data_IF_765046924566
#
_entry.id   IF_765046924566
#
_cell.length_a   1.000
_cell.length_b   1.000
_cell.length_c   1.000
_cell.angle_alpha   90.00
_cell.angle_beta   90.00
_cell.angle_gamma   90.00
#
_symmetry.space_group_name_H-M   'P 1'
#
loop_
_entity.id
_entity.type
_entity.pdbx_description
1 polymer ?
#
# COMPACT_ATOMS: atom_id res chain seq x y z
N UNK A 1 8.18 -8.42 -14.94
CA UNK A 1 7.78 -8.35 -14.06
C UNK A 1 6.52 -7.49 -14.54
N UNK A 2 4.88 -7.85 -14.54
CA UNK A 2 3.97 -6.95 -15.22
C UNK A 2 4.54 -5.50 -15.05
N UNK A 3 4.32 -4.78 -13.73
CA UNK A 3 4.39 -3.71 -13.69
C UNK A 3 5.80 -2.68 -14.14
N UNK A 4 6.57 -3.75 -14.63
CA UNK A 4 7.40 -3.01 -15.01
C UNK A 4 7.41 -2.84 -16.95
N UNK A 5 6.54 -3.23 -17.03
CA UNK A 5 6.36 -3.18 -18.87
C UNK A 5 5.97 -2.27 -19.40
N UNK A 6 6.83 -1.87 -20.28
CA UNK A 6 6.44 -0.48 -20.95
C UNK A 6 5.13 -0.24 -21.59
N UNK A 7 4.24 -1.39 -21.82
CA UNK A 7 2.84 -1.03 -22.09
C UNK A 7 2.35 -0.60 -20.72
N UNK A 8 2.39 -1.28 -19.85
CA UNK A 8 1.94 -0.69 -18.29
C UNK A 8 2.42 0.83 -17.85
N UNK A 9 3.67 0.98 -18.03
CA UNK A 9 3.92 2.06 -17.72
C UNK A 9 3.53 3.12 -18.60
N UNK A 10 3.52 2.96 -19.95
CA UNK A 10 3.28 3.98 -21.05
C UNK A 10 1.96 4.59 -20.36
N UNK A 11 0.70 3.38 -20.15
CA UNK A 11 -0.74 3.69 -19.62
C UNK A 11 -0.92 4.52 -18.29
N UNK A 12 -0.16 4.00 -17.41
CA UNK A 12 -0.18 4.75 -16.26
C UNK A 12 0.65 6.14 -16.13
N UNK A 13 1.35 6.83 -16.58
CA UNK A 13 1.67 8.00 -17.13
C UNK A 13 1.13 8.38 -18.21
N UNK A 14 0.11 7.62 -18.70
CA UNK A 14 -0.80 8.76 -19.39
C UNK A 14 -2.04 9.04 -18.96
N UNK A 15 -2.28 8.06 -17.59
CA UNK A 15 -3.81 8.23 -16.98
C UNK A 15 -3.54 8.57 -15.40
N UNK A 16 -2.27 8.99 -14.52
CA UNK A 16 -2.58 9.05 -13.38
C UNK A 16 -1.60 10.37 -13.50
N UNK A 17 -2.10 11.68 -12.74
CA UNK A 17 -1.64 12.98 -12.33
C UNK A 17 -0.40 13.22 -11.87
N UNK A 18 0.22 11.91 -10.89
CA UNK A 18 1.70 12.14 -11.02
C UNK A 18 2.35 10.78 -10.58
N UNK A 19 2.26 10.02 -11.69
CA UNK A 19 2.81 8.85 -11.47
C UNK A 19 4.47 9.05 -11.79
N UNK A 20 4.53 8.04 -10.73
CA UNK A 20 6.54 8.00 -10.27
C UNK A 20 6.96 6.21 -11.22
N UNK A 21 7.17 6.29 -11.93
CA UNK A 21 7.85 5.35 -13.05
C UNK A 21 9.02 4.46 -12.19
N UNK A 22 9.24 3.37 -12.47
CA UNK A 22 9.76 2.12 -12.63
C UNK A 22 10.78 2.51 -12.00
N UNK A 23 11.79 3.50 -12.59
CA UNK A 23 13.24 3.85 -12.22
C UNK A 23 13.25 4.64 -11.21
N UNK A 24 12.30 5.58 -11.00
CA UNK A 24 12.04 6.19 -9.49
C UNK A 24 11.73 6.00 -8.36
N UNK A 25 10.42 4.14 -8.66
CA UNK A 25 10.52 3.77 -7.22
C UNK A 25 12.09 2.65 -7.04
N UNK A 26 12.19 2.86 -5.48
CA UNK A 26 13.14 2.29 -4.99
C UNK A 26 12.93 0.98 -4.80
N UNK A 27 13.21 -0.06 -4.89
CA UNK A 27 13.25 -1.37 -4.74
C UNK A 27 12.78 -1.75 -3.38
N UNK A 28 12.22 -3.12 -3.00
CA UNK A 28 12.24 -3.56 -1.57
C UNK A 28 11.64 -2.28 -0.53
N UNK A 29 10.94 -1.23 -1.29
CA UNK A 29 10.41 -0.35 -0.53
C UNK A 29 9.34 -0.28 0.04
N UNK A 30 8.92 -1.58 1.29
CA UNK A 30 7.36 -2.09 1.78
C UNK A 30 7.03 -0.74 2.16
N UNK A 31 7.89 0.04 3.24
CA UNK A 31 7.86 1.28 4.36
C UNK A 31 7.75 2.95 3.26
N UNK A 32 7.32 2.58 1.76
CA UNK A 32 6.72 3.58 0.67
C UNK A 32 5.53 3.27 0.27
N UNK A 33 5.39 2.26 0.40
CA UNK A 33 3.99 1.70 -0.47
C UNK A 33 2.49 1.47 0.64
N UNK A 34 2.09 2.40 0.71
CA UNK A 34 0.90 3.09 1.01
C UNK A 34 -0.08 1.26 1.19
N UNK A 35 0.04 0.90 0.36
CA UNK A 35 -1.15 -0.70 0.83
C UNK A 35 -0.47 -1.40 1.74
N UNK A 36 1.46 -1.61 1.48
CA UNK A 36 1.79 -2.58 2.24
C UNK A 36 2.06 -2.41 3.51
N UNK A 37 2.43 -0.91 4.14
CA UNK A 37 2.48 -0.48 5.55
C UNK A 37 1.23 -0.02 6.07
N UNK A 38 0.35 0.02 5.29
CA UNK A 38 -0.94 0.22 6.36
C UNK A 38 -2.41 -0.36 6.16
N UNK A 39 -2.60 -0.11 4.04
CA UNK A 39 -3.97 -0.78 4.15
C UNK A 39 -4.17 -2.39 3.95
N UNK A 40 -3.41 -2.59 3.75
CA UNK A 40 -3.31 -4.37 4.15
C UNK A 40 -3.34 -4.45 5.62
N UNK A 41 -2.56 -4.40 6.51
CA UNK A 41 -2.66 -4.49 7.67
C UNK A 41 -4.40 -4.28 8.56
N UNK A 42 -4.68 -2.72 7.86
CA UNK A 42 -6.25 -2.44 7.84
C UNK A 42 -7.27 -2.95 7.73
N UNK A 43 -6.91 -4.11 6.47
CA UNK A 43 -7.92 -4.95 6.04
C UNK A 43 -8.09 -6.32 6.70
N UNK A 44 -6.82 -6.47 6.98
CA UNK A 44 -6.49 -7.99 7.65
C UNK A 44 -6.89 -7.75 9.03
N UNK A 45 -6.93 -6.58 10.11
CA UNK A 45 -7.59 -6.30 11.21
C UNK A 45 -9.06 -6.52 11.26
N UNK A 46 -9.90 -6.35 10.15
CA UNK A 46 -11.11 -6.38 9.74
C UNK A 46 -11.81 -8.18 9.66
N UNK A 47 -10.98 -8.37 8.83
CA UNK A 47 -11.09 -10.04 8.10
C UNK A 47 -11.24 -11.01 9.40
N UNK A 48 -12.57 -11.47 9.40
CA UNK A 48 -13.19 -12.63 10.50
C UNK A 48 -12.38 -14.29 9.67
N UNK A 49 -10.90 -14.34 10.04
CA UNK A 49 -10.34 -15.59 9.68
C UNK A 49 -10.76 -16.54 9.55
N UNK A 50 -11.79 -17.15 11.05
CA UNK A 50 -12.38 -18.01 11.59
C UNK A 50 -13.36 -18.56 10.48
N UNK A 51 -13.99 -17.41 9.89
CA UNK A 51 -15.16 -17.81 8.62
C UNK A 51 -14.28 -18.31 7.63
N UNK A 52 -13.49 -18.04 7.61
CA UNK A 52 -13.03 -18.64 5.75
C UNK A 52 -12.18 -19.82 5.75
N UNK A 53 -12.95 -20.63 4.91
CA UNK A 53 -12.58 -22.16 4.27
C UNK A 53 -12.51 -22.50 2.97
N UNK A 54 -13.15 -21.78 2.30
CA UNK A 54 -12.40 -21.64 0.62
C UNK A 54 -12.26 -20.08 0.49
N UNK A 55 -12.32 -20.29 -0.91
CA UNK A 55 -12.35 -19.52 -2.11
C UNK A 55 -13.28 -18.49 -2.26
N UNK A 56 -14.56 -18.79 -1.96
CA UNK A 56 -16.15 -17.90 -1.43
C UNK A 56 -15.94 -16.91 -0.61
N UNK A 57 -15.87 -17.68 0.46
CA UNK A 57 -15.43 -16.65 2.46
C UNK A 57 -14.44 -16.70 1.93
N UNK A 58 -13.45 -16.49 1.81
CA UNK A 58 -12.30 -15.43 1.72
C UNK A 58 -12.27 -14.30 0.58
N UNK A 59 -12.99 -14.30 -0.28
CA UNK A 59 -13.59 -13.34 -1.38
C UNK A 59 -14.40 -12.25 -0.39
N UNK A 60 -15.73 -12.95 -0.25
CA UNK A 60 -16.56 -11.84 0.85
C UNK A 60 -15.74 -11.37 1.84
N UNK A 61 -14.89 -12.08 2.65
CA UNK A 61 -15.01 -11.65 4.51
C UNK A 61 -13.99 -10.56 3.37
N UNK A 62 -13.07 -10.39 2.30
CA UNK A 62 -12.03 -9.58 1.73
C UNK A 62 -13.08 -8.39 1.66
N UNK A 63 -13.94 -8.54 0.75
CA UNK A 63 -14.67 -7.17 0.54
C UNK A 63 -15.13 -6.44 1.44
N UNK A 64 -16.31 -7.64 2.58
CA UNK A 64 -16.55 -6.88 3.82
C UNK A 64 -15.51 -6.03 4.50
N UNK A 65 -14.11 -6.83 4.84
CA UNK A 65 -12.88 -6.49 5.64
C UNK A 65 -12.47 -4.96 4.84
N UNK A 66 -12.59 -4.93 3.40
CA UNK A 66 -12.23 -3.19 2.67
C UNK A 66 -13.85 -2.45 3.05
N UNK A 67 -14.55 -2.59 2.99
CA UNK A 67 -15.99 -1.54 3.00
C UNK A 67 -16.09 -1.39 4.60
N UNK A 68 -15.61 -2.11 5.91
CA UNK A 68 -15.23 -1.49 7.14
C UNK A 68 -14.22 -0.60 7.41
N UNK A 69 -12.92 -0.86 6.33
CA UNK A 69 -11.98 -0.04 6.91
C UNK A 69 -12.15 1.41 6.59
N UNK A 70 -11.88 2.44 7.71
CA UNK A 70 -12.69 3.68 7.77
C UNK A 70 -11.82 4.66 6.51
N UNK A 71 -12.36 4.83 5.10
CA UNK A 71 -11.95 6.13 4.56
C UNK A 71 -11.17 6.89 4.99
N UNK A 72 -11.04 7.52 6.25
CA UNK A 72 -10.61 8.50 6.82
C UNK A 72 -8.52 7.63 7.27
N UNK A 73 -8.83 6.61 7.50
CA UNK A 73 -7.62 6.30 7.75
C UNK A 73 -7.01 5.68 6.29
N UNK A 74 -7.43 5.24 5.19
CA UNK A 74 -6.63 5.40 4.11
C UNK A 74 -6.18 6.76 3.53
N UNK A 75 -7.09 8.13 3.79
CA UNK A 75 -6.62 9.47 3.40
C UNK A 75 -5.59 9.65 4.40
N UNK A 76 -5.46 9.21 5.86
CA UNK A 76 -4.33 10.05 6.65
C UNK A 76 -2.94 9.05 6.22
N UNK A 77 -3.07 7.52 5.46
CA UNK A 77 -2.13 6.98 5.35
C UNK A 77 -1.16 7.51 4.26
N UNK A 78 -2.23 8.09 3.20
CA UNK A 78 -1.56 8.68 1.98
C UNK A 78 -0.81 10.10 2.69
N UNK A 79 -1.56 11.00 3.56
CA UNK A 79 -1.31 12.03 3.81
C UNK A 79 0.28 12.08 4.65
N UNK A 80 0.68 10.80 4.83
CA UNK A 80 1.78 10.48 5.74
C UNK A 80 2.60 10.46 5.26
N UNK A 81 2.21 9.76 3.54
CA UNK A 81 3.01 9.68 2.93
C UNK A 81 4.64 10.42 2.64
N UNK A 82 4.46 11.45 2.48
CA UNK A 82 5.78 12.55 2.50
C UNK A 82 6.53 12.69 3.86
N UNK A 83 5.95 12.40 5.20
CA UNK A 83 6.54 12.20 6.38
C UNK A 83 7.80 10.55 6.71
N UNK A 84 7.06 10.03 5.53
CA UNK A 84 7.90 8.40 5.74
C UNK A 84 9.35 9.01 4.48
N UNK A 85 8.98 9.64 3.38
CA UNK A 85 9.88 10.08 2.86
C UNK A 85 11.04 10.89 3.40
N UNK A 86 10.61 11.47 3.99
CA UNK A 86 11.28 12.51 4.95
C UNK A 86 12.32 11.76 5.88
N UNK A 87 11.61 10.68 6.39
CA UNK A 87 12.13 10.09 7.20
C UNK A 87 13.44 8.94 6.72
N UNK A 88 12.95 8.16 5.73
CA UNK A 88 14.19 7.59 5.25
C UNK A 88 14.68 8.40 4.55
N UNK A 89 14.60 10.00 3.60
CA UNK A 89 16.19 10.66 3.34
C UNK A 89 16.74 11.25 5.00
N UNK A 90 16.43 11.09 6.01
CA UNK A 90 17.39 11.38 7.62
C UNK A 90 18.07 9.93 7.81
N UNK A 91 16.83 8.96 7.30
CA UNK A 91 17.73 7.55 7.89
C UNK A 91 18.41 7.12 6.76
N UNK A 92 19.06 7.86 5.31
CA UNK A 92 19.87 7.52 4.49
C UNK A 92 19.31 6.54 3.56
N UNK A 93 18.23 6.24 3.14
CA UNK A 93 17.61 5.07 2.75
C UNK A 93 17.40 3.87 3.64
N UNK A 94 17.88 3.46 4.78
CA UNK A 94 17.88 2.33 5.70
C UNK A 94 16.11 2.72 6.38
N UNK A 95 15.82 1.12 6.40
CA UNK A 95 14.24 0.86 6.66
C UNK A 95 14.01 1.47 8.09
N UNK A 96 12.65 2.33 7.49
CA UNK A 96 12.26 2.55 8.88
C UNK A 96 11.88 1.65 9.74
N UNK A 97 11.70 1.53 10.51
CA UNK A 97 11.57 0.91 11.52
C UNK A 97 9.84 0.88 12.17
N UNK A 98 9.19 0.07 12.89
CA UNK A 98 7.65 0.59 13.35
C UNK A 98 7.76 0.85 14.99
N UNK A 99 8.72 1.22 15.56
CA UNK A 99 8.86 1.71 16.90
C UNK A 99 8.32 3.14 17.07
N UNK A 100 7.87 3.82 16.04
CA UNK A 100 7.42 5.32 15.90
C UNK A 100 6.49 5.71 15.49
N UNK A 101 5.49 5.35 15.36
CA UNK A 101 3.95 5.61 15.41
C UNK A 101 3.46 6.00 16.77
#
# INVERSE_FOLDING_TARGET
MAHRDSQSQTWCEEHFFDFIDKDRWPPNSLDLNVLDYHVWDAVGQQMRRDKVNNYETLREEIKKAVEFVPKKNVASSVDAWSRHIIKLSKNKGAYILSSSL
#
